data_IF_646237292173
#
_entry.id   IF_646237292173
#
_cell.length_a   1.000
_cell.length_b   1.000
_cell.length_c   1.000
_cell.angle_alpha   90.00
_cell.angle_beta   90.00
_cell.angle_gamma   90.00
#
_symmetry.space_group_name_H-M   'P 1'
#
loop_
_entity.id
_entity.type
_entity.pdbx_description
1 polymer ?
#
# COMPACT_ATOMS: atom_id res chain seq x y z
N UNK A 1 13.76 -18.48 1.04
CA UNK A 1 12.43 -18.04 0.14
C UNK A 1 12.92 -18.72 -1.04
N UNK A 2 11.84 -18.52 -2.20
CA UNK A 2 11.14 -19.36 -3.85
C UNK A 2 11.62 -18.21 -4.57
N UNK A 3 12.33 -17.52 -5.25
CA UNK A 3 12.30 -16.62 -6.04
C UNK A 3 11.74 -16.78 -7.38
N UNK A 4 11.98 -17.73 -7.84
CA UNK A 4 11.60 -17.99 -9.06
C UNK A 4 9.90 -18.15 -9.06
N UNK A 5 9.35 -18.52 -7.95
CA UNK A 5 7.90 -18.89 -7.66
C UNK A 5 7.27 -17.66 -7.16
N UNK A 6 7.72 -16.91 -6.47
CA UNK A 6 7.49 -15.22 -6.42
C UNK A 6 7.14 -14.81 -8.05
N UNK A 7 8.21 -14.30 -8.54
CA UNK A 7 8.38 -13.92 -9.49
C UNK A 7 6.86 -14.60 -10.61
N UNK A 8 7.08 -15.96 -10.90
CA UNK A 8 5.99 -16.58 -11.41
C UNK A 8 4.50 -16.08 -11.29
N UNK A 9 4.17 -16.14 -9.90
CA UNK A 9 3.20 -15.20 -9.41
C UNK A 9 2.98 -14.16 -9.51
N UNK A 10 4.14 -13.09 -9.53
CA UNK A 10 3.58 -11.66 -9.88
C UNK A 10 3.62 -11.73 -11.29
N UNK A 11 4.53 -12.75 -12.23
CA UNK A 11 3.97 -12.08 -14.14
C UNK A 11 2.44 -12.06 -14.33
N UNK A 12 1.60 -13.90 -13.46
CA UNK A 12 0.82 -13.98 -13.47
C UNK A 12 -0.57 -12.71 -13.15
N UNK A 13 0.15 -12.37 -12.29
CA UNK A 13 -1.42 -11.32 -11.63
C UNK A 13 -0.78 -10.02 -12.80
N UNK A 14 0.35 -9.63 -13.34
CA UNK A 14 0.75 -8.93 -13.63
C UNK A 14 -0.17 -8.71 -15.53
N UNK A 15 -0.26 -10.28 -16.16
CA UNK A 15 -1.09 -10.61 -17.36
C UNK A 15 -2.59 -10.48 -16.62
N UNK A 16 -2.81 -10.25 -15.72
CA UNK A 16 -4.27 -10.18 -15.47
C UNK A 16 -4.86 -8.87 -15.09
N UNK A 17 -4.21 -7.93 -14.13
CA UNK A 17 -4.31 -6.88 -14.19
C UNK A 17 -3.18 -6.05 -13.43
N UNK A 18 -2.00 -5.36 -14.60
CA UNK A 18 -0.64 -4.93 -14.55
C UNK A 18 -0.67 -3.57 -13.45
N UNK A 19 -2.08 -2.55 -13.26
CA UNK A 19 -2.08 -1.53 -12.59
C UNK A 19 -2.84 -1.61 -10.85
N UNK A 20 -2.91 -3.11 -10.73
CA UNK A 20 -4.05 -3.40 -9.44
C UNK A 20 -2.84 -3.05 -8.53
N UNK A 21 -3.70 -2.49 -7.24
CA UNK A 21 -2.76 -1.89 -6.57
C UNK A 21 -1.85 -3.03 -5.86
N UNK A 22 -2.39 -4.21 -5.17
CA UNK A 22 -1.64 -4.87 -4.86
C UNK A 22 -0.55 -5.80 -5.41
N UNK A 23 -0.70 -5.79 -7.00
CA UNK A 23 0.24 -5.97 -8.00
C UNK A 23 1.27 -5.18 -7.73
N UNK A 24 1.25 -3.71 -7.41
CA UNK A 24 2.56 -2.70 -7.48
C UNK A 24 2.69 -2.91 -6.36
N UNK A 25 2.42 -3.47 -4.69
CA UNK A 25 3.10 -3.32 -3.53
C UNK A 25 4.01 -4.79 -3.67
N UNK A 26 3.30 -5.79 -4.08
CA UNK A 26 4.14 -6.98 -4.67
C UNK A 26 5.34 -6.99 -5.51
N UNK A 27 5.38 -6.27 -6.19
CA UNK A 27 6.11 -5.97 -7.30
C UNK A 27 7.54 -5.27 -6.70
N UNK A 28 7.16 -4.42 -6.19
CA UNK A 28 7.99 -3.50 -5.15
C UNK A 28 8.63 -4.24 -4.25
N UNK A 29 8.18 -4.91 -3.44
CA UNK A 29 9.00 -6.05 -2.55
C UNK A 29 9.73 -6.51 -3.06
N UNK A 30 9.22 -7.48 -4.38
CA UNK A 30 10.08 -8.42 -4.68
C UNK A 30 11.18 -7.72 -5.40
N UNK A 31 11.63 -6.49 -5.78
CA UNK A 31 12.80 -5.98 -6.19
C UNK A 31 13.46 -5.77 -5.12
N UNK A 32 12.92 -5.45 -3.83
CA UNK A 32 13.64 -4.87 -2.61
C UNK A 32 14.31 -6.27 -1.98
N UNK A 33 13.71 -7.40 -2.12
CA UNK A 33 13.72 -8.85 -1.41
C UNK A 33 15.37 -9.01 -2.66
N UNK A 34 14.66 -9.07 -4.32
CA UNK A 34 15.90 -9.35 -4.39
C UNK A 34 16.96 -8.50 -4.58
N UNK A 35 17.04 -7.06 -4.25
CA UNK A 35 18.43 -6.15 -4.19
C UNK A 35 18.95 -6.61 -2.74
N UNK A 36 18.17 -7.28 -1.69
CA UNK A 36 18.67 -7.61 -0.41
C UNK A 36 19.20 -9.05 -0.35
N UNK A 37 19.10 -9.54 -1.44
CA UNK A 37 19.12 -11.65 -1.10
C UNK A 37 20.70 -11.82 -1.55
N UNK A 38 21.01 -12.45 -0.69
CA UNK A 38 22.80 -13.25 -0.71
C UNK A 38 22.79 -14.29 -1.88
N UNK A 39 23.32 -15.07 -1.80
CA UNK A 39 23.87 -15.89 -3.04
C UNK A 39 22.99 -16.88 -3.19
N UNK A 40 22.10 -16.54 -4.67
CA UNK A 40 21.33 -17.62 -5.22
C UNK A 40 22.30 -18.44 -6.46
N UNK A 41 21.82 -19.76 -6.73
CA UNK A 41 22.67 -20.56 -7.30
C UNK A 41 22.83 -19.60 -8.98
N UNK A 42 23.99 -19.84 -9.86
CA UNK A 42 24.37 -18.83 -10.99
C UNK A 42 22.72 -18.71 -11.60
N UNK A 43 22.55 -20.27 -11.86
CA UNK A 43 20.82 -19.98 -12.76
C UNK A 43 19.86 -19.56 -12.83
N UNK A 44 19.87 -19.97 -11.44
CA UNK A 44 18.62 -18.82 -10.87
C UNK A 44 18.90 -17.47 -10.84
N UNK A 45 19.91 -16.83 -10.62
CA UNK A 45 20.40 -15.47 -10.77
C UNK A 45 20.33 -14.88 -12.31
N UNK A 46 20.59 -15.48 -12.74
CA UNK A 46 20.39 -15.31 -14.40
C UNK A 46 18.99 -15.23 -15.23
N UNK A 47 18.55 -16.15 -14.41
CA UNK A 47 17.09 -16.47 -14.90
C UNK A 47 16.37 -14.60 -14.30
N UNK A 48 16.79 -14.61 -12.86
CA UNK A 48 16.15 -13.44 -12.02
C UNK A 48 16.38 -11.86 -12.69
N UNK A 49 17.79 -12.16 -13.47
CA UNK A 49 18.15 -10.76 -14.03
C UNK A 49 17.84 -10.52 -15.02
N UNK A 50 17.67 -11.49 -15.88
CA UNK A 50 16.91 -11.04 -17.33
C UNK A 50 15.12 -10.82 -16.79
N UNK A 51 14.25 -11.57 -16.35
CA UNK A 51 13.35 -11.31 -16.29
C UNK A 51 12.67 -9.98 -15.00
N UNK A 52 13.88 -9.69 -14.15
CA UNK A 52 13.71 -8.09 -14.13
C UNK A 52 13.67 -7.28 -14.65
N UNK A 53 14.98 -7.24 -15.65
CA UNK A 53 15.25 -6.03 -16.59
C UNK A 53 13.91 -6.21 -17.51
N UNK A 54 12.89 -6.88 -18.04
CA UNK A 54 11.77 -6.82 -18.67
C UNK A 54 10.77 -6.32 -17.99
N UNK A 55 10.42 -6.96 -16.16
CA UNK A 55 9.60 -6.52 -15.58
C UNK A 55 9.18 -5.30 -15.02
N UNK A 56 10.80 -4.32 -15.11
CA UNK A 56 11.24 -3.13 -13.91
C UNK A 56 12.01 -2.67 -15.51
N UNK A 57 12.20 -2.49 -16.40
CA UNK A 57 12.79 -1.62 -17.44
C UNK A 57 14.17 -0.52 -16.64
N UNK A 58 14.99 -1.57 -16.00
CA UNK A 58 16.06 -0.62 -15.31
C UNK A 58 15.40 0.35 -14.09
N UNK A 59 14.49 0.50 -14.13
CA UNK A 59 13.98 1.58 -13.19
C UNK A 59 13.81 1.25 -11.57
N UNK A 60 14.37 2.10 -10.83
CA UNK A 60 14.27 1.92 -9.15
C UNK A 60 12.86 1.91 -8.29
N UNK A 61 12.86 1.43 -7.17
CA UNK A 61 11.74 1.41 -6.38
C UNK A 61 11.28 2.53 -6.52
N UNK A 62 11.77 3.99 -6.19
CA UNK A 62 11.62 5.10 -5.89
C UNK A 62 10.55 5.63 -6.84
N UNK A 63 11.46 5.27 -8.49
CA UNK A 63 11.13 5.68 -9.56
C UNK A 63 9.73 5.09 -10.10
N UNK A 64 9.59 3.80 -9.99
CA UNK A 64 8.61 2.94 -9.95
C UNK A 64 7.14 3.54 -9.30
N UNK A 65 7.83 3.42 -7.64
CA UNK A 65 6.19 4.08 -7.14
C UNK A 65 6.09 5.37 -7.43
N UNK A 66 6.59 6.05 -7.88
CA UNK A 66 6.46 7.93 -8.27
C UNK A 66 5.25 7.27 -9.48
N UNK A 67 5.80 6.83 -10.64
CA UNK A 67 4.94 6.89 -11.75
C UNK A 67 4.05 5.89 -11.01
N UNK A 68 3.66 5.34 -10.24
CA UNK A 68 2.47 4.54 -10.29
C UNK A 68 1.46 5.67 -9.67
N UNK A 69 2.52 6.08 -8.60
CA UNK A 69 1.07 7.22 -7.87
C UNK A 69 0.68 8.51 -8.84
N UNK A 70 1.74 9.04 -10.33
CA UNK A 70 1.72 9.83 -10.98
C UNK A 70 0.00 9.06 -11.91
N UNK A 71 0.08 8.31 -12.11
CA UNK A 71 -0.80 7.52 -13.43
C UNK A 71 -2.54 7.07 -12.45
N UNK A 72 -2.12 7.04 -11.41
CA UNK A 72 -3.21 6.44 -10.52
C UNK A 72 -3.61 7.34 -9.02
N UNK A 73 -3.27 8.43 -9.38
CA UNK A 73 -3.66 9.22 -8.13
C UNK A 73 -4.54 9.70 -7.73
N UNK A 74 -5.98 9.21 -8.45
CA UNK A 74 -7.19 9.67 -8.40
C UNK A 74 -8.40 8.27 -8.00
N UNK A 75 -7.54 7.61 -7.26
CA UNK A 75 -8.02 5.97 -6.88
C UNK A 75 -7.35 5.65 -5.55
N UNK A 76 -8.45 5.82 -4.76
CA UNK A 76 -8.50 5.31 -2.62
C UNK A 76 -7.06 4.52 -2.56
N UNK A 77 -7.26 3.28 -3.21
CA UNK A 77 -6.66 1.77 -3.13
C UNK A 77 -5.15 1.94 -3.95
N UNK A 78 -4.95 2.75 -4.87
CA UNK A 78 -3.89 2.90 -5.39
C UNK A 78 -3.14 4.20 -4.96
N UNK A 79 -3.90 5.08 -4.33
CA UNK A 79 -2.74 6.14 -3.48
C UNK A 79 -2.42 5.07 -2.05
N UNK A 80 -3.36 4.22 -1.10
CA UNK A 80 -3.14 3.61 -0.24
C UNK A 80 -1.72 2.98 -0.35
N UNK A 81 -1.56 2.36 -1.66
CA UNK A 81 -1.20 1.44 -2.39
C UNK A 81 0.60 2.21 -2.79
N UNK A 82 0.42 3.43 -3.27
CA UNK A 82 1.96 4.18 -3.18
C UNK A 82 2.10 4.72 -2.33
N UNK A 83 1.22 5.15 -1.00
CA UNK A 83 1.72 5.89 0.24
C UNK A 83 2.51 4.86 1.09
N UNK A 84 1.91 3.35 0.75
CA UNK A 84 2.48 2.49 1.79
C UNK A 84 3.96 2.16 1.59
N UNK A 85 4.20 2.13 0.11
CA UNK A 85 5.82 2.21 -0.52
C UNK A 85 6.19 3.16 -0.69
N UNK A 86 6.06 4.32 -0.05
CA UNK A 86 6.90 5.40 -0.05
C UNK A 86 7.29 5.14 1.24
N UNK A 87 6.48 5.14 2.28
CA UNK A 87 7.32 4.72 3.74
C UNK A 87 7.92 3.91 3.75
N UNK A 88 7.60 2.54 3.59
CA UNK A 88 8.40 1.36 3.51
C UNK A 88 10.24 1.73 2.67
N UNK A 89 9.69 2.03 1.70
CA UNK A 89 11.43 2.41 1.06
C UNK A 89 12.22 3.65 1.75
N UNK A 90 11.72 4.64 2.73
CA UNK A 90 12.43 5.54 3.66
C UNK A 90 11.59 5.97 4.73
N UNK A 91 11.37 5.31 5.90
CA UNK A 91 10.55 5.30 7.00
C UNK A 91 10.83 6.78 7.66
N UNK A 92 11.30 7.79 7.53
CA UNK A 92 11.45 8.82 7.99
C UNK A 92 10.45 9.88 8.67
N UNK A 93 9.95 10.21 9.49
CA UNK A 93 9.03 11.37 10.22
C UNK A 93 8.65 12.21 9.09
N UNK A 94 9.32 12.87 8.04
CA UNK A 94 8.44 13.51 7.24
C UNK A 94 8.02 12.53 6.10
N UNK A 95 8.17 11.36 5.58
CA UNK A 95 8.08 10.52 4.91
C UNK A 95 6.69 9.89 5.12
N UNK A 96 7.01 9.77 6.70
CA UNK A 96 5.16 9.27 6.95
C UNK A 96 4.22 10.09 7.32
N UNK A 97 4.42 11.51 7.66
CA UNK A 97 3.42 12.42 7.45
C UNK A 97 3.02 12.61 5.80
N UNK A 98 4.11 12.58 4.93
CA UNK A 98 3.37 12.37 3.28
C UNK A 98 2.46 11.75 2.95
N UNK A 99 2.84 10.44 3.47
CA UNK A 99 2.58 9.27 3.06
C UNK A 99 0.89 8.70 3.49
N UNK A 100 0.97 9.47 5.06
CA UNK A 100 -0.47 9.05 5.79
C UNK A 100 -1.42 10.30 4.94
N UNK A 101 -0.80 11.63 4.80
CA UNK A 101 -1.52 12.23 4.08
C UNK A 101 -1.96 11.80 2.65
N UNK A 102 -1.48 11.47 1.93
CA UNK A 102 -1.71 10.63 0.79
C UNK A 102 -2.79 9.57 1.15
N UNK A 103 -2.93 8.87 1.99
CA UNK A 103 -3.30 7.36 1.70
C UNK A 103 -4.86 7.79 2.71
N UNK A 104 -4.75 9.17 3.70
CA UNK A 104 -6.13 9.53 4.31
C UNK A 104 -6.70 10.78 3.18
N UNK A 105 -5.92 10.96 2.44
CA UNK A 105 -6.94 12.01 1.49
C UNK A 105 -8.47 11.64 1.39
N UNK A 106 -9.47 12.57 1.45
CA UNK A 106 -10.71 11.74 0.58
C UNK A 106 -10.97 13.11 -0.45
N UNK A 107 -11.61 12.89 -1.41
CA UNK A 107 -11.79 14.01 -2.13
C UNK A 107 -12.98 14.06 -3.39
N UNK A 108 -14.01 14.40 -3.81
CA UNK A 108 -15.21 14.32 -4.14
C UNK A 108 -14.49 13.61 -5.80
N UNK A 109 -13.46 14.48 -6.26
CA UNK A 109 -12.55 13.85 -7.73
C UNK A 109 -12.01 12.57 -7.48
N UNK A 110 -12.10 11.99 -6.02
CA UNK A 110 -11.18 10.36 -6.11
C UNK A 110 -12.29 9.38 -6.35
N UNK A 111 -11.83 8.37 -7.35
CA UNK A 111 -12.48 7.42 -7.60
C UNK A 111 -12.14 6.20 -6.49
N UNK A 112 -13.59 5.34 -6.21
CA UNK A 112 -13.18 4.34 -5.18
C UNK A 112 -13.52 4.74 -3.56
N UNK A 113 -13.96 5.68 -3.51
CA UNK A 113 -14.93 5.92 -2.22
C UNK A 113 -15.42 5.35 -2.01
N UNK A 114 -15.56 4.03 -1.63
CA UNK A 114 -16.60 2.94 -0.86
C UNK A 114 -16.41 2.65 0.09
N UNK A 115 -17.45 2.25 1.27
CA UNK A 115 -17.01 1.69 2.62
C UNK A 115 -15.97 0.87 2.62
N UNK A 116 -15.84 0.14 1.56
CA UNK A 116 -14.70 -1.10 1.85
C UNK A 116 -13.48 -0.79 1.58
N UNK A 117 -13.47 -0.01 0.93
CA UNK A 117 -11.88 0.65 0.54
C UNK A 117 -11.09 1.93 1.81
N UNK A 118 -12.21 2.63 2.27
CA UNK A 118 -11.96 3.13 3.53
C UNK A 118 -11.85 2.33 4.40
N UNK A 119 -12.30 1.77 4.98
CA UNK A 119 -12.11 -0.01 5.89
C UNK A 119 -10.94 -0.01 5.44
N UNK A 120 -10.40 -0.79 4.55
CA UNK A 120 -8.95 -1.38 4.12
C UNK A 120 -7.93 -0.08 4.51
N UNK A 121 -7.98 1.60 4.53
CA UNK A 121 -7.29 2.14 4.63
C UNK A 121 -6.97 2.64 5.52
N UNK A 122 -8.06 2.56 6.76
CA UNK A 122 -8.04 2.55 7.82
C UNK A 122 -7.55 1.30 8.91
N UNK A 123 -7.61 0.25 8.34
CA UNK A 123 -6.97 -1.06 8.83
C UNK A 123 -5.53 -0.92 8.20
N UNK A 124 -5.23 -0.63 7.00
CA UNK A 124 -3.79 0.01 6.92
C UNK A 124 -2.90 0.42 8.02
N UNK A 125 -3.52 1.67 8.86
CA UNK A 125 -3.42 2.50 9.66
C UNK A 125 -2.50 1.88 10.85
N UNK A 126 -4.34 1.08 11.09
CA UNK A 126 -3.96 -0.10 12.30
C UNK A 126 -2.92 -1.02 12.71
N UNK A 127 -3.07 -1.35 11.32
CA UNK A 127 -1.98 -2.62 11.35
C UNK A 127 -0.44 -2.27 11.30
N UNK A 128 -0.29 -0.49 11.54
CA UNK A 128 1.29 -0.17 11.35
C UNK A 128 1.71 -0.26 10.08
N UNK A 129 1.17 0.06 8.84
CA UNK A 129 1.93 -0.29 7.45
C UNK A 129 2.66 1.24 7.18
N UNK A 130 1.89 2.37 8.15
CA UNK A 130 3.00 3.65 8.19
C UNK A 130 3.42 3.99 9.58
N UNK A 131 3.79 2.75 10.41
CA UNK A 131 3.89 3.03 11.97
C UNK A 131 2.90 3.91 13.21
N UNK A 132 3.12 4.03 14.35
CA UNK A 132 2.67 3.99 14.77
C UNK A 132 1.80 5.61 15.10
N UNK A 133 0.39 5.53 14.30
CA UNK A 133 -0.25 6.58 13.97
C UNK A 133 -1.46 6.84 14.61
N UNK A 134 -2.08 6.85 15.88
CA UNK A 134 -3.47 6.41 16.45
C UNK A 134 -4.52 7.78 16.15
N UNK A 135 -3.71 8.76 16.35
CA UNK A 135 -4.15 9.90 15.84
C UNK A 135 -4.79 10.29 14.49
N UNK A 136 -3.98 9.80 13.28
CA UNK A 136 -4.43 9.90 11.73
C UNK A 136 -5.83 8.85 11.89
N UNK A 137 -5.06 7.47 12.54
CA UNK A 137 -6.24 6.70 12.03
C UNK A 137 -7.67 6.98 12.81
N UNK A 138 -7.92 8.00 13.58
CA UNK A 138 -9.10 8.53 14.25
C UNK A 138 -9.82 9.82 13.51
N UNK A 139 -8.83 10.51 12.93
CA UNK A 139 -9.19 11.54 12.56
C UNK A 139 -9.79 10.67 11.21
N UNK A 140 -9.24 10.09 10.38
CA UNK A 140 -9.84 9.31 8.96
C UNK A 140 -11.18 8.54 9.56
N UNK A 141 -11.08 7.34 10.95
CA UNK A 141 -12.38 7.51 10.95
C UNK A 141 -13.31 8.26 10.98
N UNK A 142 -13.48 9.45 11.86
CA UNK A 142 -14.05 10.40 11.89
C UNK A 142 -14.74 10.49 10.34
N UNK A 143 -14.04 11.06 9.28
CA UNK A 143 -14.06 11.53 8.10
C UNK A 143 -14.86 10.56 7.34
N UNK A 144 -14.61 8.89 7.69
CA UNK A 144 -15.03 8.17 7.09
C UNK A 144 -16.56 7.67 7.83
N UNK A 145 -16.59 8.05 9.11
CA UNK A 145 -18.72 7.84 9.55
C UNK A 145 -19.05 9.09 8.41
N UNK A 146 -18.72 10.76 8.16
CA UNK A 146 -19.35 11.47 8.09
C UNK A 146 -19.96 10.58 6.80
N UNK A 147 -19.25 10.05 6.09
CA UNK A 147 -19.53 9.63 4.40
C UNK A 147 -20.52 8.35 4.80
N UNK A 148 -19.92 7.49 5.90
CA UNK A 148 -20.68 6.01 5.82
C UNK A 148 -21.25 6.21 7.02
N UNK A 149 -22.45 7.02 8.13
CA UNK A 149 -23.04 6.51 8.82
C UNK A 149 -23.46 5.70 9.88
N UNK A 150 -24.14 4.51 9.09
CA UNK A 150 -24.40 3.35 9.37
C UNK A 150 -23.16 2.10 9.56
N UNK A 151 -21.78 2.64 9.10
CA UNK A 151 -20.83 1.41 8.93
C UNK A 151 -20.27 1.37 10.50
N UNK A 152 -20.27 -0.29 11.04
CA UNK A 152 -19.59 0.07 12.27
C UNK A 152 -17.91 0.26 12.14
N UNK A 153 -17.92 0.05 11.70
CA UNK A 153 -16.33 0.04 11.65
C UNK A 153 -15.54 1.51 11.42
N UNK A 154 -16.37 2.76 11.49
CA UNK A 154 -16.25 4.13 11.21
C UNK A 154 -17.41 5.03 12.15
N UNK A 155 -18.26 3.70 13.42
CA UNK A 155 -19.00 4.70 14.44
C UNK A 155 -17.93 4.82 15.70
N UNK A 156 -17.82 5.85 16.27
CA UNK A 156 -16.85 5.76 17.23
C UNK A 156 -17.89 5.89 18.53
N UNK A 157 -18.06 4.82 19.42
CA UNK A 157 -18.51 4.75 20.55
C UNK A 157 -18.53 6.50 21.69
N UNK A 158 -19.59 6.61 21.89
CA UNK A 158 -19.20 8.51 22.63
C UNK A 158 -18.62 8.20 24.04
N UNK A 159 -18.53 6.76 24.62
CA UNK A 159 -17.61 6.99 25.56
C UNK A 159 -15.84 5.55 25.40
N UNK A 160 -15.79 5.76 24.13
CA UNK A 160 -14.37 5.57 23.77
C UNK A 160 -13.34 6.51 24.32
N UNK A 161 -12.15 5.50 25.47
CA UNK A 161 -10.97 6.45 25.49
C UNK A 161 -9.99 6.98 24.32
N UNK A 162 -9.20 7.69 23.88
CA UNK A 162 -8.79 7.92 22.68
C UNK A 162 -7.32 6.80 22.15
N UNK A 163 -7.32 5.68 22.86
CA UNK A 163 -6.89 4.61 22.47
C UNK A 163 -7.59 3.77 22.29
N UNK A 164 -8.86 3.94 22.04
CA UNK A 164 -9.50 2.73 21.10
C UNK A 164 -10.24 2.81 19.90
N UNK A 165 -9.43 1.95 18.80
CA UNK A 165 -9.36 2.00 17.77
C UNK A 165 -10.46 0.65 17.56
N UNK A 166 -11.76 0.46 17.39
CA UNK A 166 -12.62 -0.69 16.71
C UNK A 166 -12.09 -1.06 15.69
N UNK A 167 -10.91 -2.09 15.07
CA UNK A 167 -10.97 -2.32 13.96
C UNK A 167 -11.21 -3.53 14.44
N UNK A 168 -12.88 -3.83 14.34
CA UNK A 168 -13.20 -4.95 14.17
C UNK A 168 -13.84 -5.61 12.51
N UNK A 169 -12.84 -5.85 12.17
CA UNK A 169 -12.87 -6.95 10.69
C UNK A 169 -13.44 -8.44 11.29
N UNK A 170 -14.21 -8.82 10.81
CA UNK A 170 -14.72 -10.17 10.35
C UNK A 170 -14.09 -10.70 9.20
#
# INVERSE_FOLDING_TARGET
GKPLLMLQALKRGCQINKDHPQIHVCKIRFLLTMNKKGEVSESVQKVLKQEMDKLYFGKDAKTLNSEFMDRNNNSILHRLAGARIMYELDPTPEVQKKSLEIATSLSDSYTGITRLNCIEVLEAICRGDFGSCVSVAQDYQTKCHRLFPLCPSFIIPANSHPDQILANGS
#
